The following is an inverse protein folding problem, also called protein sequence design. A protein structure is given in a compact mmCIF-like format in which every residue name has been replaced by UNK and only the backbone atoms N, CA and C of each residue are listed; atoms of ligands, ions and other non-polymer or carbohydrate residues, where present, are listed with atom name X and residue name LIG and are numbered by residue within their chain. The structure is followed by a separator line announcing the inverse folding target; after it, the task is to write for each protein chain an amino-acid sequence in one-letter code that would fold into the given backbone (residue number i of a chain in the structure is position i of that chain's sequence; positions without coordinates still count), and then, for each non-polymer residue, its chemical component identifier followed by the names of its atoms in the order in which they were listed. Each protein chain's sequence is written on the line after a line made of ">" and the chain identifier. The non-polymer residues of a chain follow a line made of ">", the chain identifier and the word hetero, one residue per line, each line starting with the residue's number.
data_IF_210107575273
#
_entry.id   IF_210107575273
#
_cell.length_a   1.000
_cell.length_b   1.000
_cell.length_c   1.000
_cell.angle_alpha   90.00
_cell.angle_beta   90.00
_cell.angle_gamma   90.00
#
_symmetry.space_group_name_H-M   'P 1'
#
loop_
_entity.id
_entity.type
_entity.pdbx_description
1 polymer ?
#
# COMPACT_ATOMS: atom_id res chain seq x y z
N UNK A 1 -28.89 4.18 29.70
CA UNK A 1 -28.03 4.95 28.42
C UNK A 1 -28.92 6.49 28.90
N UNK A 2 -28.17 7.31 29.41
CA UNK A 2 -28.45 8.45 29.43
C UNK A 2 -27.34 9.39 28.70
N UNK A 3 -27.72 9.36 26.96
CA UNK A 3 -26.92 10.23 26.32
C UNK A 3 -28.23 11.26 25.76
N UNK A 4 -27.58 12.47 26.68
CA UNK A 4 -28.80 13.87 26.24
C UNK A 4 -29.38 14.20 25.13
N UNK A 5 -29.41 13.07 24.39
CA UNK A 5 -30.50 13.66 23.42
C UNK A 5 -32.04 13.41 23.42
N UNK A 6 -32.13 14.77 22.52
CA UNK A 6 -34.40 15.01 22.74
C UNK A 6 -34.90 13.98 22.21
N UNK A 7 -35.85 13.91 22.35
CA UNK A 7 -37.08 13.21 21.81
C UNK A 7 -37.31 13.58 20.24
N UNK A 8 -36.62 14.20 19.45
CA UNK A 8 -36.40 14.35 18.35
C UNK A 8 -35.49 13.50 17.66
N UNK A 9 -34.08 13.57 18.16
CA UNK A 9 -33.03 12.70 18.22
C UNK A 9 -32.91 11.53 18.57
N UNK A 10 -34.13 10.74 19.39
CA UNK A 10 -34.52 9.47 19.73
C UNK A 10 -35.08 8.78 18.76
N UNK A 11 -35.93 9.48 17.96
CA UNK A 11 -37.23 9.82 17.27
C UNK A 11 -36.41 9.25 15.64
N UNK A 12 -35.56 10.47 15.03
CA UNK A 12 -34.61 10.52 14.27
C UNK A 12 -33.39 8.80 14.10
N UNK A 13 -32.94 8.69 15.46
CA UNK A 13 -31.88 7.45 14.90
C UNK A 13 -32.94 6.43 14.80
N UNK A 14 -33.87 6.14 15.37
CA UNK A 14 -34.63 5.12 14.91
C UNK A 14 -35.41 4.90 13.75
N UNK A 15 -35.58 6.13 12.82
CA UNK A 15 -35.92 6.36 11.75
C UNK A 15 -37.80 6.25 11.99
N UNK A 16 -37.97 6.92 12.78
CA UNK A 16 -39.48 6.73 13.62
C UNK A 16 -40.26 8.04 12.87
N UNK A 17 -40.38 7.96 11.51
CA UNK A 17 -40.52 8.90 10.35
C UNK A 17 -42.18 9.45 11.36
N UNK A 18 -43.18 9.07 11.54
CA UNK A 18 -44.46 10.03 11.91
C UNK A 18 -44.43 10.40 13.14
N UNK A 19 -43.43 10.44 14.21
CA UNK A 19 -42.99 10.80 15.42
C UNK A 19 -41.98 11.97 15.00
N UNK A 20 -40.97 11.96 14.25
CA UNK A 20 -40.18 12.95 13.91
C UNK A 20 -41.23 14.11 13.40
N UNK A 21 -41.97 13.55 12.16
CA UNK A 21 -43.30 14.59 11.87
C UNK A 21 -44.01 15.38 13.10
N UNK A 22 -44.53 14.17 13.45
CA UNK A 22 -44.91 14.88 14.98
C UNK A 22 -44.31 16.10 15.86
N UNK A 23 -43.53 15.59 16.33
CA UNK A 23 -42.50 16.74 16.70
C UNK A 23 -41.87 17.68 16.45
N UNK A 24 -41.36 17.99 14.97
CA UNK A 24 -41.30 19.28 14.49
C UNK A 24 -42.01 19.88 14.24
N UNK A 25 -43.45 19.60 13.69
CA UNK A 25 -44.55 20.32 13.88
C UNK A 25 -44.83 20.85 14.98
N UNK A 26 -44.48 20.34 16.47
CA UNK A 26 -44.94 20.23 17.76
C UNK A 26 -43.95 21.84 18.01
N UNK A 27 -43.00 22.24 17.14
CA UNK A 27 -41.54 22.83 17.09
C UNK A 27 -40.23 22.48 17.89
N UNK A 28 -40.35 21.45 17.68
CA UNK A 28 -38.83 20.51 18.24
C UNK A 28 -37.71 21.01 17.66
N UNK A 29 -36.81 21.83 18.40
CA UNK A 29 -35.68 22.49 17.77
C UNK A 29 -34.80 21.02 16.98
N UNK A 30 -34.88 21.06 15.72
CA UNK A 30 -33.58 20.25 14.68
C UNK A 30 -32.22 20.55 14.78
N UNK A 31 -31.57 21.60 15.97
CA UNK A 31 -30.21 21.51 15.99
C UNK A 31 -30.14 20.68 17.60
N UNK A 32 -31.30 20.65 18.02
CA UNK A 32 -31.04 20.07 19.70
C UNK A 32 -30.07 18.88 19.36
N UNK A 33 -28.68 19.10 19.75
CA UNK A 33 -27.72 17.68 19.38
C UNK A 33 -27.24 16.78 20.88
N UNK A 34 -26.86 15.67 20.76
CA UNK A 34 -26.42 15.07 22.11
C UNK A 34 -25.05 15.59 22.58
N UNK A 35 -24.34 15.00 23.57
CA UNK A 35 -23.39 15.23 23.75
C UNK A 35 -22.13 15.10 23.18
N UNK A 36 -22.05 14.65 22.18
CA UNK A 36 -20.69 14.45 20.92
C UNK A 36 -21.01 15.42 19.97
N UNK A 37 -22.06 16.27 20.07
CA UNK A 37 -22.64 17.17 19.30
C UNK A 37 -23.57 16.71 17.59
N UNK A 38 -23.61 15.25 17.98
CA UNK A 38 -24.76 14.88 16.78
C UNK A 38 -25.92 15.54 16.55
N UNK A 39 -26.00 16.20 15.79
CA UNK A 39 -28.07 16.45 15.47
C UNK A 39 -29.14 15.41 15.15
N UNK A 40 -30.05 15.48 15.13
CA UNK A 40 -30.83 14.80 14.93
C UNK A 40 -30.96 14.18 13.10
N UNK A 41 -30.52 15.22 12.50
CA UNK A 41 -29.89 15.20 10.93
C UNK A 41 -28.84 14.12 10.76
N UNK A 42 -28.19 14.46 11.75
CA UNK A 42 -26.71 13.81 11.78
C UNK A 42 -27.19 12.59 11.88
N UNK A 43 -27.85 11.93 13.11
CA UNK A 43 -28.09 10.66 13.32
C UNK A 43 -29.29 10.07 12.64
N UNK A 44 -29.96 10.59 11.85
CA UNK A 44 -30.83 10.00 10.95
C UNK A 44 -30.11 9.55 9.59
N UNK A 45 -29.37 10.35 9.06
CA UNK A 45 -28.41 10.21 7.98
C UNK A 45 -27.13 9.21 8.38
N UNK A 46 -26.47 8.83 9.70
CA UNK A 46 -25.52 7.77 10.24
C UNK A 46 -26.15 6.42 10.31
N UNK A 47 -27.84 6.42 10.07
CA UNK A 47 -28.58 4.82 10.36
C UNK A 47 -28.96 5.23 8.66
N UNK A 48 -28.79 6.09 8.13
CA UNK A 48 -29.35 5.67 6.50
C UNK A 48 -30.83 6.11 6.71
N UNK A 49 -31.44 6.59 7.17
CA UNK A 49 -33.24 6.65 7.69
C UNK A 49 -33.73 7.95 7.10
N UNK A 50 -33.69 7.41 5.48
CA UNK A 50 -34.08 8.73 4.10
C UNK A 50 -35.09 9.35 4.48
N UNK A 51 -36.40 8.78 4.90
CA UNK A 51 -37.29 9.65 5.59
C UNK A 51 -37.57 10.61 6.09
N UNK A 52 -36.57 10.11 7.56
CA UNK A 52 -36.41 11.23 8.43
C UNK A 52 -35.66 12.08 8.36
N UNK A 53 -34.30 12.10 7.69
CA UNK A 53 -33.61 12.84 6.73
C UNK A 53 -34.29 13.83 5.95
N UNK A 54 -35.14 13.40 4.98
CA UNK A 54 -35.68 14.62 4.03
C UNK A 54 -37.02 14.79 5.14
N UNK A 55 -37.33 14.86 6.28
CA UNK A 55 -38.68 15.39 6.81
C UNK A 55 -37.46 16.65 7.95
N UNK A 56 -36.35 16.00 8.32
CA UNK A 56 -35.50 17.22 9.08
C UNK A 56 -35.18 18.23 8.08
N UNK A 57 -34.55 18.24 6.66
CA UNK A 57 -34.30 18.97 5.64
C UNK A 57 -35.19 20.07 5.55
N UNK A 58 -36.64 19.21 5.10
CA UNK A 58 -37.63 20.18 5.12
C UNK A 58 -37.95 21.05 6.29
N UNK A 59 -37.77 20.72 7.51
CA UNK A 59 -37.87 21.46 8.65
C UNK A 59 -36.70 22.84 8.79
N UNK A 60 -35.73 22.44 7.75
CA UNK A 60 -34.96 23.44 7.93
C UNK A 60 -33.17 23.06 8.78
N UNK A 61 -33.18 21.94 9.17
CA UNK A 61 -31.99 21.24 9.65
C UNK A 61 -31.21 21.75 8.82
N UNK A 62 -29.81 21.91 9.68
CA UNK A 62 -28.60 22.61 9.38
C UNK A 62 -27.77 21.15 8.56
N UNK A 63 -27.68 21.37 7.24
CA UNK A 63 -26.53 20.08 6.58
C UNK A 63 -24.96 20.11 7.06
N UNK A 64 -24.58 21.61 7.39
CA UNK A 64 -23.73 21.80 7.89
C UNK A 64 -22.98 21.73 9.34
N UNK A 65 -24.26 20.83 10.03
CA UNK A 65 -23.97 21.16 11.24
C UNK A 65 -22.90 19.74 11.69
N UNK A 66 -21.70 20.44 12.53
CA UNK A 66 -20.90 19.46 12.85
C UNK A 66 -20.36 18.54 14.47
N UNK A 67 -20.41 17.53 14.23
CA UNK A 67 -20.23 17.54 15.37
C UNK A 67 -19.20 17.48 16.43
N UNK A 68 -18.86 16.90 17.00
CA UNK A 68 -17.42 17.19 18.11
C UNK A 68 -16.18 16.89 17.06
N UNK A 69 -15.96 15.51 16.88
CA UNK A 69 -14.97 15.51 15.84
C UNK A 69 -14.51 16.53 14.03
N UNK A 70 -15.58 17.33 13.89
CA UNK A 70 -15.84 18.49 12.93
C UNK A 70 -16.67 17.63 11.74
N UNK A 71 -17.51 15.88 12.05
CA UNK A 71 -18.31 15.68 10.74
C UNK A 71 -19.36 16.13 10.97
N UNK A 72 -20.07 16.35 9.37
CA UNK A 72 -21.29 16.98 9.02
C UNK A 72 -21.64 15.35 8.42
N UNK A 73 -23.21 15.56 8.89
CA UNK A 73 -24.29 14.53 8.07
C UNK A 73 -24.02 14.23 6.47
N UNK A 74 -23.38 14.67 5.84
CA UNK A 74 -22.96 14.37 4.51
C UNK A 74 -21.53 13.28 4.71
N UNK A 75 -20.52 13.79 5.42
CA UNK A 75 -19.56 12.81 6.24
C UNK A 75 -19.81 11.84 6.41
N UNK A 76 -20.97 11.26 7.39
CA UNK A 76 -21.18 10.30 8.01
C UNK A 76 -22.34 9.26 7.04
N UNK A 77 -23.26 10.53 6.12
CA UNK A 77 -23.84 9.30 5.30
C UNK A 77 -22.79 8.70 4.53
N UNK A 78 -22.00 9.57 3.59
CA UNK A 78 -20.92 8.74 2.62
C UNK A 78 -19.90 7.50 3.40
N UNK A 79 -19.88 7.86 4.58
CA UNK A 79 -18.88 6.93 5.40
C UNK A 79 -19.57 5.75 5.58
N UNK A 80 -21.05 5.81 6.27
CA UNK A 80 -21.92 4.19 5.51
C UNK A 80 -22.23 3.92 4.76
N UNK A 81 -22.33 4.79 3.58
CA UNK A 81 -22.58 4.32 2.21
C UNK A 81 -24.09 4.42 1.99
N UNK A 82 -24.71 5.01 2.62
CA UNK A 82 -26.12 5.53 2.42
C UNK A 82 -26.34 6.38 1.50
N UNK A 83 -26.47 5.88 0.70
CA UNK A 83 -26.69 6.73 -1.54
C UNK A 83 -27.90 7.65 -1.15
N UNK A 84 -29.00 7.20 -0.68
CA UNK A 84 -30.42 7.69 -0.72
C UNK A 84 -30.22 9.26 0.15
N UNK A 85 -29.15 9.07 1.47
CA UNK A 85 -29.15 10.00 2.76
C UNK A 85 -28.42 10.89 1.54
N UNK A 86 -27.39 10.55 1.20
CA UNK A 86 -26.20 11.59 0.87
C UNK A 86 -27.24 12.56 -0.80
N UNK A 87 -27.36 11.38 -1.03
CA UNK A 87 -28.19 12.40 -2.46
C UNK A 87 -30.01 13.61 -2.19
N UNK A 88 -30.28 12.80 -0.93
CA UNK A 88 -31.08 13.97 -0.11
C UNK A 88 -30.40 14.98 0.21
N UNK A 89 -29.08 15.04 0.90
CA UNK A 89 -28.19 15.88 1.37
C UNK A 89 -28.01 16.97 0.38
N UNK A 90 -27.29 16.45 -0.50
CA UNK A 90 -27.07 17.33 -1.92
C UNK A 90 -27.82 18.21 -2.55
N UNK A 91 -29.22 17.17 -2.33
CA UNK A 91 -30.37 18.15 -3.15
C UNK A 91 -30.51 19.51 -2.35
N UNK A 92 -30.23 18.84 -0.81
CA UNK A 92 -30.91 20.24 -0.52
C UNK A 92 -29.72 21.53 0.09
N UNK A 93 -28.69 21.01 -0.63
CA UNK A 93 -27.50 22.26 -0.91
C UNK A 93 -26.32 22.03 0.64
N UNK A 94 -26.17 20.23 0.77
CA UNK A 94 -25.37 20.25 1.61
C UNK A 94 -24.08 20.63 0.69
N UNK A 95 -22.96 21.14 1.70
CA UNK A 95 -21.65 21.11 0.85
C UNK A 95 -20.68 20.37 0.29
N UNK A 96 -20.36 19.82 -0.43
CA UNK A 96 -19.91 18.58 -1.34
C UNK A 96 -18.29 18.55 -1.22
N UNK A 97 -17.98 19.38 -0.76
CA UNK A 97 -16.78 20.03 -0.65
C UNK A 97 -15.99 20.38 0.45
N UNK A 98 -17.13 20.16 1.55
CA UNK A 98 -16.93 20.46 3.09
C UNK A 98 -15.81 19.31 3.21
N UNK A 99 -14.89 19.76 4.19
CA UNK A 99 -13.16 19.04 4.48
C UNK A 99 -13.48 19.08 5.97
N UNK A 100 -12.93 17.89 6.60
CA UNK A 100 -12.65 17.52 7.76
C UNK A 100 -11.10 18.76 8.04
N UNK A 101 -10.42 18.18 9.07
CA UNK A 101 -9.19 18.99 9.94
C UNK A 101 -8.05 18.67 8.68
N UNK A 102 -8.46 17.27 8.20
CA UNK A 102 -7.00 16.67 7.64
C UNK A 102 -7.51 16.35 6.31
N UNK A 103 -8.45 17.36 5.58
CA UNK A 103 -8.58 17.68 4.09
C UNK A 103 -9.31 16.56 3.92
N UNK A 104 -9.87 16.01 4.60
CA UNK A 104 -11.49 14.50 3.70
C UNK A 104 -12.56 15.55 3.38
N UNK A 105 -12.60 15.27 2.42
CA UNK A 105 -13.74 15.19 2.19
C UNK A 105 -15.06 14.22 1.74
N UNK A 106 -16.57 14.26 1.88
CA UNK A 106 -17.32 13.15 1.68
C UNK A 106 -17.13 12.46 0.53
N UNK A 107 -16.25 12.88 -0.69
CA UNK A 107 -15.72 11.80 -1.79
C UNK A 107 -14.52 10.97 -1.19
N UNK A 108 -13.88 11.40 -0.82
CA UNK A 108 -12.78 10.97 0.34
C UNK A 108 -13.02 9.59 0.80
N UNK A 109 -14.34 9.92 2.07
CA UNK A 109 -14.66 8.97 2.83
C UNK A 109 -15.34 8.02 2.35
N UNK A 110 -16.08 8.14 1.11
CA UNK A 110 -16.80 7.41 0.48
C UNK A 110 -15.68 6.40 -0.85
N UNK A 111 -14.77 6.98 -1.02
CA UNK A 111 -13.57 6.07 -1.59
C UNK A 111 -12.34 5.62 -0.79
N UNK A 112 -12.74 5.91 0.52
CA UNK A 112 -12.32 5.02 1.39
C UNK A 112 -12.43 3.58 1.96
N UNK A 113 -13.65 3.57 2.16
CA UNK A 113 -14.65 2.64 2.52
C UNK A 113 -15.16 1.75 1.35
N UNK A 114 -14.89 2.36 0.24
CA UNK A 114 -15.35 1.09 -1.53
C UNK A 114 -16.98 1.54 -1.64
N UNK A 115 -17.38 2.49 -0.96
CA UNK A 115 -19.09 2.95 -1.23
C UNK A 115 -19.37 3.43 -2.82
N UNK A 116 -19.17 2.45 -3.84
CA UNK A 116 -19.61 2.85 -4.96
C UNK A 116 -20.30 3.81 -5.23
N UNK A 117 -21.60 3.44 -4.98
CA UNK A 117 -22.60 4.51 -5.59
C UNK A 117 -22.65 5.55 -4.92
N UNK A 118 -22.42 5.51 -3.51
CA UNK A 118 -22.11 6.94 -2.73
C UNK A 118 -20.77 7.98 -3.57
N UNK A 119 -19.36 7.61 -4.35
CA UNK A 119 -18.89 7.83 -5.16
C UNK A 119 -19.90 7.78 -6.31
N UNK A 120 -20.54 7.97 -6.99
CA UNK A 120 -21.18 8.21 -8.15
C UNK A 120 -21.76 9.32 -7.93
N UNK A 121 -22.78 9.42 -6.38
CA UNK A 121 -23.74 9.79 -6.21
C UNK A 121 -23.03 11.29 -5.86
N UNK A 122 -21.67 11.53 -5.38
CA UNK A 122 -20.80 12.68 -5.27
C UNK A 122 -20.81 12.99 -6.29
N UNK A 123 -19.76 12.51 -7.75
CA UNK A 123 -19.28 12.50 -8.56
C UNK A 123 -20.30 12.94 -9.78
N UNK A 124 -21.72 12.81 -9.56
CA UNK A 124 -22.73 13.11 -10.32
C UNK A 124 -23.32 15.01 -9.88
N UNK A 125 -23.23 14.98 -8.51
CA UNK A 125 -23.06 16.08 -7.85
C UNK A 125 -22.49 17.04 -8.38
N UNK A 126 -20.73 16.71 -8.93
CA UNK A 126 -20.13 17.56 -9.33
C UNK A 126 -18.93 17.69 -8.07
N UNK A 127 -18.68 16.81 -7.54
CA UNK A 127 -17.89 16.47 -6.49
C UNK A 127 -16.10 16.49 -7.25
N UNK A 128 -15.59 17.96 -6.54
CA UNK A 128 -14.03 17.84 -6.93
C UNK A 128 -13.20 16.75 -6.74
N UNK A 129 -13.17 15.50 -7.87
CA UNK A 129 -12.55 14.42 -7.43
C UNK A 129 -10.93 14.53 -7.41
N UNK A 130 -10.17 15.94 -7.77
CA UNK A 130 -8.85 16.44 -7.41
C UNK A 130 -8.63 16.88 -6.45
N UNK A 131 -9.78 17.44 -5.54
CA UNK A 131 -9.00 17.30 -4.06
C UNK A 131 -7.96 16.76 -3.21
N UNK A 132 -7.12 17.15 -3.11
CA UNK A 132 -6.03 16.17 -1.93
C UNK A 132 -6.56 16.57 -0.44
N UNK A 133 -6.12 15.72 0.21
CA UNK A 133 -6.15 15.87 1.47
C UNK A 133 -4.54 16.59 2.05
N UNK A 134 -4.27 16.66 2.87
CA UNK A 134 -2.93 17.17 4.07
C UNK A 134 -2.11 16.83 3.23
N UNK A 135 -1.57 15.58 3.08
CA UNK A 135 -0.64 14.74 2.59
C UNK A 135 -0.78 14.84 0.96
N UNK A 136 -1.93 15.43 0.30
CA UNK A 136 -1.24 14.94 -1.42
C UNK A 136 -2.07 13.32 -1.65
N UNK A 137 -3.17 13.55 -0.90
CA UNK A 137 -4.01 11.98 -1.38
C UNK A 137 -5.24 12.56 -2.17
N UNK A 138 -4.91 12.19 -3.19
CA UNK A 138 -6.61 11.77 -3.46
C UNK A 138 -7.80 10.98 -3.24
N UNK A 139 -8.97 11.10 -3.64
CA UNK A 139 -9.94 10.15 -3.83
C UNK A 139 -9.51 8.78 -4.43
N UNK A 140 -8.88 9.17 -5.97
CA UNK A 140 -8.46 7.70 -6.65
C UNK A 140 -7.29 7.46 -5.71
N UNK A 141 -6.15 7.56 -4.98
CA UNK A 141 -5.00 7.65 -4.34
C UNK A 141 -5.96 6.77 -3.05
N UNK A 142 -6.62 7.17 -2.51
CA UNK A 142 -7.28 6.07 -1.03
C UNK A 142 -8.06 5.23 -1.75
N UNK A 143 -8.66 5.04 -2.49
CA UNK A 143 -9.63 4.09 -3.07
C UNK A 143 -8.66 2.59 -3.13
N UNK A 144 -7.62 3.65 -4.32
CA UNK A 144 -6.33 2.24 -4.78
C UNK A 144 -5.28 2.07 -3.42
N UNK A 145 -5.23 2.81 -2.63
CA UNK A 145 -4.53 2.58 -0.87
C UNK A 145 -5.17 0.98 -0.61
N UNK A 146 -6.52 1.57 -0.73
CA UNK A 146 -7.32 0.47 0.13
C UNK A 146 -8.02 -0.68 -0.40
N UNK A 147 -7.77 -0.88 -2.16
CA UNK A 147 -7.52 -2.00 -3.00
C UNK A 147 -9.16 -1.96 -3.71
N UNK A 148 -9.84 -0.79 -3.29
CA UNK A 148 -11.14 -0.85 -3.77
C UNK A 148 -11.76 -0.43 -5.44
N UNK A 149 -11.16 -1.33 -6.35
CA UNK A 149 -11.50 -1.98 -7.39
C UNK A 149 -12.18 -0.80 -8.51
N UNK A 150 -13.91 -1.02 -8.06
CA UNK A 150 -14.93 -0.38 -8.72
C UNK A 150 -14.91 0.99 -8.05
N UNK A 151 -14.66 1.45 -7.20
CA UNK A 151 -14.53 2.98 -6.62
C UNK A 151 -13.31 3.64 -7.49
N UNK A 152 -12.11 2.68 -7.68
CA UNK A 152 -10.67 3.23 -8.76
C UNK A 152 -11.77 3.03 -9.74
N UNK A 153 -12.49 2.49 -10.48
CA UNK A 153 -13.02 2.51 -11.67
C UNK A 153 -14.09 3.56 -12.07
N UNK A 154 -14.97 4.14 -11.23
CA UNK A 154 -15.64 4.82 -10.97
C UNK A 154 -14.86 5.89 -10.88
N UNK A 155 -14.13 6.57 -10.20
CA UNK A 155 -13.28 7.41 -10.51
C UNK A 155 -12.80 7.79 -11.69
N UNK A 156 -11.86 7.08 -12.56
CA UNK A 156 -11.42 7.01 -13.60
C UNK A 156 -12.20 7.13 -14.81
N UNK A 157 -13.46 6.30 -14.94
CA UNK A 157 -14.46 7.01 -15.66
C UNK A 157 -15.07 8.16 -15.43
N UNK A 158 -15.14 9.29 -14.01
CA UNK A 158 -15.20 10.43 -14.32
C UNK A 158 -13.94 11.21 -14.27
N UNK A 159 -13.03 10.63 -14.81
CA UNK A 159 -12.05 11.57 -15.43
C UNK A 159 -10.90 11.98 -14.64
N UNK A 160 -10.74 10.94 -13.26
CA UNK A 160 -9.67 11.38 -12.42
C UNK A 160 -8.18 11.32 -12.95
N UNK A 161 -7.41 11.86 -12.27
CA UNK A 161 -6.27 11.93 -12.88
C UNK A 161 -5.62 11.18 -12.58
N UNK A 162 -5.15 9.66 -12.98
CA UNK A 162 -3.94 8.79 -12.60
C UNK A 162 -2.86 8.65 -11.85
N UNK A 163 -2.39 10.46 -12.52
CA UNK A 163 -0.85 10.35 -11.80
C UNK A 163 -0.39 11.28 -10.94
N UNK A 164 -1.51 11.56 -10.29
CA UNK A 164 -1.53 13.10 -9.29
C UNK A 164 -1.20 12.07 -8.11
N UNK A 165 0.67 12.46 -7.60
CA UNK A 165 0.93 12.01 -6.29
C UNK A 165 0.68 13.24 -5.12
N UNK A 166 0.92 12.21 -3.75
CA UNK A 166 1.27 13.05 -2.44
C UNK A 166 2.44 13.47 -2.40
N UNK A 167 2.45 13.98 -1.25
CA UNK A 167 3.94 14.81 -1.32
C UNK A 167 5.05 14.01 -1.13
N UNK A 168 4.93 12.86 -0.72
CA UNK A 168 6.16 12.11 -0.77
C UNK A 168 6.01 11.62 -2.35
N UNK A 169 5.48 11.92 -3.78
CA UNK A 169 5.73 11.43 -4.53
C UNK A 169 5.08 10.16 -4.72
N UNK A 170 4.25 9.81 -4.22
CA UNK A 170 3.26 8.39 -4.98
C UNK A 170 2.01 8.84 -5.39
N UNK A 171 1.97 7.79 -6.15
CA UNK A 171 0.98 7.53 -7.19
C UNK A 171 0.33 6.76 -6.58
N UNK A 172 -1.13 6.91 -6.98
CA UNK A 172 -2.45 5.88 -7.17
C UNK A 172 -1.30 4.79 -7.38
N UNK A 173 -1.14 4.30 -8.57
CA UNK A 173 -0.40 2.67 -9.28
C UNK A 173 0.93 1.88 -8.43
N UNK A 174 1.70 3.24 -7.20
CA UNK A 174 2.72 2.67 -6.63
C UNK A 174 2.00 2.08 -5.27
N UNK A 175 1.02 3.18 -4.91
CA UNK A 175 0.41 2.72 -3.54
C UNK A 175 -0.49 1.39 -3.56
N UNK A 176 -1.16 1.16 -4.64
CA UNK A 176 -1.74 -0.11 -5.16
C UNK A 176 -0.67 -1.33 -5.52
N UNK A 177 0.24 -1.08 -5.77
CA UNK A 177 1.35 -2.34 -5.87
C UNK A 177 2.24 -2.64 -4.63
N UNK A 178 2.10 -1.62 -3.99
CA UNK A 178 2.78 -1.72 -2.43
C UNK A 178 2.02 -2.48 -1.42
N UNK A 179 1.13 -2.36 -1.63
CA UNK A 179 0.05 -2.82 -0.89
C UNK A 179 -0.91 -4.20 -1.74
N UNK A 180 -0.42 -4.80 -2.79
CA UNK A 180 -0.64 -5.71 -3.12
C UNK A 180 -1.87 -5.61 -4.40
N UNK A 181 -2.24 -4.97 -4.45
CA UNK A 181 -3.60 -4.98 -5.39
C UNK A 181 -3.82 -4.92 -6.85
N UNK A 182 -4.20 -6.33 -7.28
CA UNK A 182 -3.31 -6.96 -8.93
C UNK A 182 -4.69 -6.37 -9.56
N UNK A 183 -5.88 -6.09 -8.88
CA UNK A 183 -7.33 -5.85 -9.35
C UNK A 183 -6.96 -4.37 -9.93
N UNK A 184 -6.89 -2.81 -9.27
CA UNK A 184 -6.66 -2.13 -8.85
C UNK A 184 -5.74 -1.26 -9.84
N UNK A 185 -4.36 -2.31 -9.62
CA UNK A 185 -3.20 -2.45 -10.51
C UNK A 185 -3.46 -2.19 -12.15
N UNK A 186 -4.16 -3.68 -12.47
CA UNK A 186 -4.81 -3.34 -13.45
C UNK A 186 -5.90 -2.68 -14.13
N UNK A 187 -6.47 -1.72 -13.15
CA UNK A 187 -7.56 -1.16 -13.43
C UNK A 187 -6.57 0.37 -14.10
N UNK A 188 -5.59 0.82 -13.23
CA UNK A 188 -4.79 1.61 -13.60
C UNK A 188 -4.11 1.63 -14.59
N UNK A 189 -3.17 0.64 -14.99
CA UNK A 189 -2.85 0.29 -15.64
C UNK A 189 -3.57 0.19 -17.13
N UNK A 190 -4.46 -0.36 -17.51
CA UNK A 190 -5.90 -0.08 -18.61
C UNK A 190 -5.96 1.38 -18.63
N UNK A 191 -5.74 2.06 -17.51
CA UNK A 191 -6.31 3.44 -17.86
C UNK A 191 -5.37 4.22 -18.26
N UNK A 192 -3.90 3.28 -18.71
CA UNK A 192 -2.89 4.23 -18.98
C UNK A 192 -2.32 4.73 -18.19
N UNK A 193 -1.79 4.47 -17.16
CA UNK A 193 -1.22 5.11 -15.61
C UNK A 193 0.69 4.51 -15.93
N UNK A 194 1.08 5.34 -16.16
CA UNK A 194 2.68 5.07 -16.06
C UNK A 194 3.09 3.90 -14.96
N UNK A 195 3.52 2.94 -15.64
CA UNK A 195 3.72 2.01 -15.26
C UNK A 195 5.53 2.10 -14.56
N UNK A 196 5.87 3.31 -15.01
CA UNK A 196 7.40 3.17 -14.72
C UNK A 196 7.61 4.91 -14.27
N UNK A 197 6.34 5.79 -13.68
CA UNK A 197 6.65 6.37 -12.64
C UNK A 197 7.60 6.57 -11.62
N UNK A 198 8.43 7.15 -11.18
CA UNK A 198 9.31 7.29 -10.05
C UNK A 198 8.98 8.35 -9.05
N UNK A 199 9.57 8.03 -7.56
CA UNK A 199 9.02 9.02 -6.52
C UNK A 199 10.91 9.72 -6.71
N UNK A 200 10.66 10.63 -5.82
CA UNK A 200 11.88 11.37 -5.65
C UNK A 200 13.12 10.40 -5.39
N UNK A 201 13.05 9.37 -4.62
CA UNK A 201 14.23 8.20 -4.17
C UNK A 201 14.36 7.36 -5.41
N UNK A 202 14.01 7.38 -6.46
CA UNK A 202 13.90 6.65 -7.68
C UNK A 202 13.02 5.02 -7.21
N UNK A 203 12.08 5.21 -6.56
CA UNK A 203 11.35 3.87 -6.35
C UNK A 203 10.23 4.09 -7.48
N UNK A 204 9.97 2.93 -8.07
CA UNK A 204 9.17 2.70 -9.11
C UNK A 204 7.95 1.84 -8.49
N UNK A 205 6.78 1.36 -8.87
CA UNK A 205 5.90 0.79 -8.72
C UNK A 205 5.98 -0.76 -8.88
N UNK A 206 7.08 -0.89 -9.35
CA UNK A 206 7.90 -2.05 -9.56
C UNK A 206 8.86 -2.76 -8.22
N UNK A 207 9.06 -1.70 -8.28
CA UNK A 207 10.02 -1.92 -6.51
C UNK A 207 9.32 -1.72 -5.49
N UNK A 208 7.91 -1.03 -5.59
CA UNK A 208 7.06 -0.88 -4.75
C UNK A 208 6.23 -2.35 -3.99
N UNK A 209 5.90 -3.15 -5.11
CA UNK A 209 5.28 -4.35 -5.39
C UNK A 209 6.49 -5.65 -4.92
N UNK A 210 7.34 -5.35 -5.03
CA UNK A 210 8.67 -6.38 -4.85
C UNK A 210 9.07 -6.10 -2.92
N UNK A 211 9.12 -4.62 -2.56
CA UNK A 211 9.37 -4.36 -1.15
C UNK A 211 7.76 -5.24 -0.46
N UNK A 212 6.86 -5.17 -1.27
CA UNK A 212 5.71 -5.93 -0.50
C UNK A 212 5.04 -7.61 -0.98
N UNK A 213 6.64 -7.76 -1.54
CA UNK A 213 6.62 -9.53 -1.84
C UNK A 213 5.37 -9.89 -3.01
N UNK A 214 4.46 -8.89 -3.40
CA UNK A 214 3.31 -8.91 -4.34
C UNK A 214 3.37 -9.36 -5.55
N UNK A 215 4.50 -10.72 -6.07
CA UNK A 215 4.11 -11.43 -7.10
C UNK A 215 3.42 -11.24 -8.30
N UNK A 216 2.03 -11.26 -8.09
CA UNK A 216 0.69 -11.18 -8.67
C UNK A 216 0.80 -9.70 -9.39
N UNK A 217 1.00 -8.45 -8.61
CA UNK A 217 1.56 -7.22 -9.17
C UNK A 217 3.18 -7.05 -10.00
N UNK A 218 3.50 -7.52 -9.56
CA UNK A 218 5.08 -7.43 -10.32
C UNK A 218 4.52 -8.24 -11.74
N UNK A 219 4.00 -9.61 -11.84
CA UNK A 219 3.39 -9.86 -13.13
C UNK A 219 2.49 -9.24 -14.24
N UNK A 220 1.79 -8.49 -13.37
CA UNK A 220 0.55 -7.38 -13.55
C UNK A 220 1.56 -6.52 -14.64
N UNK A 221 2.62 -5.99 -13.81
CA UNK A 221 3.10 -4.36 -14.26
C UNK A 221 4.73 -5.09 -15.13
N UNK A 222 5.00 -6.24 -15.12
CA UNK A 222 5.79 -6.60 -16.59
C UNK A 222 5.33 -7.06 -17.64
N UNK A 223 3.96 -7.39 -17.80
CA UNK A 223 3.25 -8.17 -18.69
C UNK A 223 2.38 -7.06 -19.09
N UNK A 224 1.64 -5.74 -18.66
CA UNK A 224 1.24 -4.34 -19.47
C UNK A 224 2.31 -3.98 -20.27
N UNK A 225 1.88 -4.11 -21.69
CA UNK A 225 2.31 -3.47 -22.83
C UNK A 225 2.55 -1.82 -22.26
N UNK A 226 3.37 -1.22 -22.40
CA UNK A 226 3.64 -0.03 -21.68
C UNK A 226 3.02 1.15 -23.35
N UNK A 227 2.81 2.46 -23.92
CA UNK A 227 2.40 2.95 -24.72
C UNK A 227 4.26 3.07 -25.30
N UNK A 228 5.14 3.26 -24.70
CA UNK A 228 6.41 3.87 -24.94
C UNK A 228 7.12 2.31 -25.82
N UNK A 229 6.32 1.50 -25.43
CA UNK A 229 6.52 -0.13 -26.30
C UNK A 229 6.57 -0.42 -27.55
N UNK A 230 5.44 0.76 -28.05
CA UNK A 230 4.75 0.93 -29.35
C UNK A 230 6.02 1.78 -30.23
N UNK A 231 6.76 2.37 -29.47
CA UNK A 231 8.59 2.52 -30.50
C UNK A 231 9.02 1.76 -31.46
N UNK A 232 9.08 1.89 -32.73
CA UNK A 232 10.04 0.65 -32.75
C UNK A 232 11.55 0.74 -33.05
N UNK A 233 11.94 -0.08 -32.15
CA UNK A 233 13.69 0.05 -31.07
C UNK A 233 13.68 0.30 -29.69
N UNK A 234 12.63 0.35 -28.99
CA UNK A 234 12.12 0.57 -27.83
C UNK A 234 11.99 -1.17 -27.03
N UNK A 235 13.45 -2.21 -27.14
CA UNK A 235 13.19 -2.89 -26.53
C UNK A 235 12.77 -3.04 -25.38
N UNK A 236 11.56 -3.96 -25.66
CA UNK A 236 10.83 -4.63 -24.03
C UNK A 236 11.61 -5.38 -23.30
N UNK A 237 12.35 -4.76 -22.58
CA UNK A 237 13.65 -5.48 -21.65
C UNK A 237 13.49 -6.62 -20.62
N UNK A 238 12.03 -6.80 -20.49
CA UNK A 238 11.82 -7.96 -19.74
C UNK A 238 11.25 -9.34 -21.09
N UNK A 239 12.58 -9.84 -20.36
CA UNK A 239 12.82 -11.33 -20.96
C UNK A 239 11.45 -12.59 -20.75
N UNK A 240 11.70 -13.65 -21.56
CA UNK A 240 10.92 -15.28 -20.84
C UNK A 240 11.33 -15.40 -19.93
N UNK A 241 12.91 -15.68 -19.40
CA UNK A 241 13.36 -15.59 -18.60
C UNK A 241 13.03 -14.99 -17.14
N UNK A 242 12.88 -13.91 -17.30
CA UNK A 242 12.31 -12.92 -15.74
C UNK A 242 11.46 -13.29 -15.81
N UNK A 243 10.23 -13.40 -16.46
CA UNK A 243 8.78 -13.68 -15.58
C UNK A 243 9.08 -15.41 -15.11
N UNK A 244 9.80 -16.49 -16.30
CA UNK A 244 9.80 -17.90 -15.49
C UNK A 244 10.52 -17.28 -13.83
N UNK A 245 11.45 -16.93 -13.98
CA UNK A 245 11.98 -16.29 -12.44
C UNK A 245 11.55 -16.02 -11.42
N UNK A 246 10.35 -15.07 -11.72
CA UNK A 246 9.44 -14.21 -10.90
C UNK A 246 8.29 -15.89 -10.89
N UNK A 247 8.34 -16.53 -11.97
CA UNK A 247 6.89 -17.33 -11.39
C UNK A 247 7.81 -18.35 -10.44
N UNK A 248 9.00 -18.71 -10.87
CA UNK A 248 9.32 -20.10 -9.87
C UNK A 248 9.56 -21.06 -10.68
N UNK A 249 9.21 -21.07 -12.14
CA UNK A 249 8.83 -22.13 -13.17
C UNK A 249 10.80 -22.50 -13.24
N UNK A 250 10.76 -23.45 -12.61
CA UNK A 250 11.92 -24.70 -12.85
C UNK A 250 11.99 -24.70 -14.08
N UNK A 251 11.33 -25.44 -14.55
CA UNK A 251 11.42 -26.52 -15.58
C UNK A 251 11.55 -25.08 -16.67
N UNK A 252 10.99 -24.21 -17.03
CA UNK A 252 10.99 -23.06 -18.20
C UNK A 252 12.32 -22.38 -18.09
N UNK A 253 12.82 -22.06 -16.74
CA UNK A 253 14.01 -21.81 -16.85
C UNK A 253 15.10 -22.59 -17.10
N UNK A 254 15.27 -23.68 -16.69
CA UNK A 254 16.47 -24.57 -17.26
C UNK A 254 16.23 -24.41 -18.97
N UNK A 255 14.84 -24.72 -19.78
CA UNK A 255 14.85 -24.77 -21.15
C UNK A 255 15.12 -23.52 -21.28
N UNK A 256 14.89 -22.30 -20.99
CA UNK A 256 15.61 -21.12 -21.69
C UNK A 256 17.11 -20.69 -21.52
N UNK A 257 17.70 -21.49 -20.27
CA UNK A 257 19.11 -21.31 -20.43
C UNK A 257 19.52 -22.43 -21.09
N UNK A 258 18.97 -23.37 -21.36
CA UNK A 258 19.34 -24.15 -22.43
C UNK A 258 19.58 -23.85 -24.10
N UNK A 259 18.43 -22.87 -24.11
CA UNK A 259 17.97 -22.69 -24.91
C UNK A 259 19.19 -20.86 -25.42
N UNK A 260 20.37 -20.78 -24.88
CA UNK A 260 20.80 -19.76 -24.85
C UNK A 260 20.36 -18.49 -24.65
N UNK A 261 19.86 -18.16 -23.76
CA UNK A 261 18.81 -17.04 -22.54
C UNK A 261 20.13 -16.78 -21.84
N UNK A 262 20.68 -15.50 -21.80
CA UNK A 262 21.58 -14.17 -21.18
C UNK A 262 20.60 -14.26 -19.55
N UNK A 263 22.02 -15.15 -18.90
CA UNK A 263 21.72 -15.40 -17.56
C UNK A 263 21.03 -13.97 -16.42
N UNK A 264 21.93 -12.83 -17.03
CA UNK A 264 22.55 -11.55 -16.46
C UNK A 264 21.07 -10.65 -17.32
N UNK A 265 20.63 -10.90 -18.18
CA UNK A 265 19.74 -9.68 -18.99
C UNK A 265 19.32 -8.62 -18.07
N UNK A 266 19.80 -7.68 -18.72
CA UNK A 266 18.97 -6.51 -17.80
C UNK A 266 17.79 -5.64 -18.44
N UNK A 267 16.81 -6.39 -17.39
CA UNK A 267 15.74 -5.76 -17.30
C UNK A 267 15.22 -4.06 -17.10
N UNK A 268 14.21 -3.73 -17.70
CA UNK A 268 13.74 -2.05 -16.97
C UNK A 268 14.67 -1.71 -15.71
N UNK A 269 15.14 -0.84 -15.12
CA UNK A 269 16.05 -0.47 -14.37
C UNK A 269 16.76 -1.04 -13.20
N UNK A 270 17.48 -2.13 -14.42
CA UNK A 270 18.69 -2.87 -13.74
C UNK A 270 17.73 -4.48 -13.64
N UNK A 271 16.92 -4.54 -13.60
CA UNK A 271 16.07 -6.28 -12.96
C UNK A 271 16.85 -7.10 -13.75
N UNK A 272 17.90 -8.23 -12.82
CA UNK A 272 18.06 -9.82 -13.31
C UNK A 272 16.84 -10.45 -13.15
N UNK A 273 17.21 -11.72 -13.81
CA UNK A 273 16.15 -12.49 -13.88
C UNK A 273 16.87 -13.06 -11.95
N UNK A 274 17.98 -13.24 -11.52
CA UNK A 274 18.34 -13.38 -10.15
C UNK A 274 16.98 -12.74 -9.26
N UNK A 275 17.14 -11.43 -9.31
CA UNK A 275 16.19 -10.35 -8.87
C UNK A 275 14.75 -10.68 -8.82
N UNK A 276 14.25 -11.31 -9.67
CA UNK A 276 13.08 -11.86 -9.93
C UNK A 276 12.27 -13.06 -8.98
N UNK A 277 13.78 -14.27 -9.66
CA UNK A 277 13.81 -15.36 -8.72
C UNK A 277 13.50 -15.25 -6.92
N UNK A 278 14.53 -13.72 -6.73
CA UNK A 278 14.17 -13.86 -4.85
C UNK A 278 13.29 -13.05 -4.77
N UNK A 279 12.47 -12.26 -5.58
CA UNK A 279 11.34 -11.41 -5.15
C UNK A 279 10.02 -12.78 -5.04
N UNK A 280 9.95 -13.37 -6.07
CA UNK A 280 9.27 -14.51 -5.92
C UNK A 280 9.76 -15.53 -5.03
N UNK A 281 10.60 -15.88 -4.42
CA UNK A 281 10.90 -16.57 -3.12
C UNK A 281 11.09 -17.76 -3.78
N UNK A 282 11.62 -18.23 -4.86
CA UNK A 282 12.12 -19.23 -5.74
C UNK A 282 13.65 -19.67 -5.26
N UNK A 283 13.85 -20.38 -4.24
CA UNK A 283 15.64 -20.96 -3.77
C UNK A 283 16.17 -21.96 -4.35
N UNK A 284 15.05 -22.82 -5.32
CA UNK A 284 15.78 -23.39 -6.52
C UNK A 284 16.19 -22.70 -8.02
N UNK A 285 15.37 -21.94 -7.85
CA UNK A 285 15.14 -21.22 -9.61
C UNK A 285 16.37 -20.31 -8.97
N UNK A 286 16.89 -19.67 -8.09
CA UNK A 286 17.54 -18.85 -7.39
C UNK A 286 19.27 -19.70 -7.26
N UNK A 287 18.81 -20.93 -6.81
CA UNK A 287 20.86 -21.61 -7.14
C UNK A 287 20.58 -21.94 -8.52
N UNK A 288 19.40 -22.12 -9.35
CA UNK A 288 19.70 -22.75 -10.59
C UNK A 288 20.48 -21.80 -11.41
N UNK A 289 20.15 -20.48 -11.01
CA UNK A 289 20.47 -18.87 -11.41
C UNK A 289 22.27 -19.12 -11.47
N UNK A 290 22.58 -19.53 -10.03
CA UNK A 290 23.54 -18.77 -9.87
C UNK A 290 24.84 -19.87 -10.10
N UNK A 291 24.03 -21.29 -10.19
CA UNK A 291 25.15 -22.28 -11.14
C UNK A 291 25.44 -21.90 -12.36
N UNK A 292 24.36 -21.13 -12.73
CA UNK A 292 24.19 -20.10 -14.43
C UNK A 292 24.98 -19.43 -14.73
N UNK A 293 25.93 -19.14 -13.73
CA UNK A 293 27.07 -18.00 -13.28
C UNK A 293 26.40 -16.16 -13.43
N UNK A 294 24.97 -16.30 -12.77
CA UNK A 294 24.29 -14.73 -12.36
C UNK A 294 25.19 -13.98 -11.20
N UNK A 295 25.40 -12.85 -12.01
CA UNK A 295 26.09 -12.04 -11.08
C UNK A 295 25.37 -11.54 -9.47
N UNK A 296 26.30 -11.56 -8.46
CA UNK A 296 25.87 -12.06 -7.12
C UNK A 296 26.18 -10.06 -6.54
N UNK A 297 26.67 -9.32 -7.58
CA UNK A 297 26.61 -7.95 -7.03
C UNK A 297 26.16 -7.15 -7.69
N UNK A 298 25.36 -7.35 -8.58
CA UNK A 298 24.74 -6.42 -9.87
C UNK A 298 23.06 -6.09 -8.77
N UNK A 299 23.19 -4.22 -8.64
CA UNK A 299 22.20 -4.17 -7.87
C UNK A 299 21.24 -3.31 -8.34
N UNK A 300 19.99 -3.53 -7.81
CA UNK A 300 18.11 -2.50 -8.40
C UNK A 300 18.31 -1.92 -7.38
N UNK A 301 18.23 -0.56 -7.49
CA UNK A 301 17.94 0.44 -6.34
C UNK A 301 18.26 0.05 -5.30
N UNK A 302 19.63 -0.11 -5.47
CA UNK A 302 20.84 -0.22 -4.35
C UNK A 302 20.56 -1.59 -4.04
N UNK A 303 20.25 -2.20 -3.51
CA UNK A 303 19.83 -4.00 -3.77
C UNK A 303 20.37 -4.82 -3.97
N UNK A 304 21.76 -5.63 -3.71
CA UNK A 304 22.46 -6.37 -4.15
C UNK A 304 21.35 -8.20 -4.34
N UNK A 305 21.26 -8.87 -4.70
CA UNK A 305 20.79 -10.11 -4.48
C UNK A 305 20.91 -11.04 -3.17
N UNK A 306 21.97 -10.52 -2.53
CA UNK A 306 22.34 -10.67 -1.07
C UNK A 306 21.46 -9.46 -0.05
N UNK A 307 21.08 -8.75 -0.45
CA UNK A 307 19.98 -7.80 0.25
C UNK A 307 18.82 -8.00 -0.12
N UNK A 308 18.23 -8.81 -1.02
CA UNK A 308 16.89 -9.09 -1.30
C UNK A 308 16.18 -10.68 -0.90
N UNK A 309 17.89 -11.68 -1.10
CA UNK A 309 17.68 -12.67 -0.21
C UNK A 309 17.77 -12.98 1.04
N UNK A 310 18.52 -11.97 2.18
CA UNK A 310 18.25 -11.37 3.35
C UNK A 310 16.55 -10.79 3.40
N UNK A 311 16.47 -9.76 3.16
CA UNK A 311 14.77 -9.52 2.97
C UNK A 311 13.83 -10.16 3.08
N UNK A 312 14.07 -11.14 2.20
CA UNK A 312 13.15 -12.20 1.47
C UNK A 312 13.72 -13.35 2.73
N UNK A 313 14.16 -13.37 3.30
CA UNK A 313 14.22 -14.73 4.23
C UNK A 313 15.14 -16.24 4.06
N UNK A 314 15.51 -16.25 2.24
CA UNK A 314 16.26 -17.36 2.08
C UNK A 314 17.51 -17.90 2.42
N UNK A 315 17.66 -18.41 3.35
CA UNK A 315 18.72 -18.47 4.36
C UNK A 315 19.42 -19.81 3.07
N UNK A 316 19.16 -20.52 2.49
CA UNK A 316 19.67 -21.28 1.45
C UNK A 316 20.34 -20.62 0.55
N UNK A 317 19.65 -19.78 0.13
CA UNK A 317 20.37 -18.63 -1.23
C UNK A 317 21.16 -17.54 -0.60
N UNK A 318 21.38 -17.22 0.40
CA UNK A 318 22.18 -16.42 1.44
C UNK A 318 23.45 -17.30 1.72
N UNK A 319 23.57 -18.78 2.05
CA UNK A 319 24.68 -19.70 1.91
C UNK A 319 25.21 -19.71 1.03
N UNK A 320 24.69 -19.52 -0.36
CA UNK A 320 25.19 -20.15 -1.33
C UNK A 320 26.01 -18.18 -1.97
N UNK A 321 25.14 -17.02 -1.85
CA UNK A 321 25.61 -16.19 -2.02
C UNK A 321 26.73 -15.59 -0.55
N UNK A 322 27.04 -16.31 0.39
CA UNK A 322 28.37 -16.13 1.38
C UNK A 322 29.92 -15.11 0.65
N UNK A 323 29.94 -15.68 -0.90
CA UNK A 323 31.37 -14.58 -1.02
C UNK A 323 30.54 -13.14 -1.73
N UNK A 324 29.62 -12.55 -1.77
CA UNK A 324 28.87 -11.43 -1.80
C UNK A 324 29.31 -10.81 -1.26
N UNK A 325 29.75 -9.36 -1.48
CA UNK A 325 29.98 -7.98 -0.08
C UNK A 325 29.01 -8.27 0.54
N UNK A 326 29.34 -8.35 2.21
CA UNK A 326 28.48 -8.87 2.95
C UNK A 326 28.05 -7.24 3.57
N UNK A 327 28.93 -6.33 3.51
CA UNK A 327 29.31 -4.99 3.95
C UNK A 327 28.46 -3.99 2.84
N UNK A 328 27.87 -4.14 1.38
CA UNK A 328 27.30 -3.39 0.25
C UNK A 328 26.29 -2.69 0.94
N UNK A 329 25.98 -1.27 1.37
CA UNK A 329 25.24 -0.60 1.46
C UNK A 329 24.01 -0.23 -0.10
N UNK A 330 22.66 -0.57 0.33
CA UNK A 330 21.72 0.29 -0.50
C UNK A 330 21.44 1.64 -0.67
N UNK A 331 20.60 2.45 -0.66
CA UNK A 331 20.20 3.62 -0.85
C UNK A 331 19.75 4.58 0.38
N UNK A 332 19.08 2.84 1.05
CA UNK A 332 19.26 3.54 2.36
C UNK A 332 19.96 3.29 3.50
N UNK A 333 20.93 3.42 3.10
CA UNK A 333 22.11 3.18 3.86
C UNK A 333 22.55 1.73 4.68
N UNK A 334 21.60 0.72 4.25
CA UNK A 334 21.82 -0.88 4.87
C UNK A 334 21.91 -1.72 4.31
N UNK A 335 22.88 -2.63 5.16
CA UNK A 335 23.25 -3.87 4.26
C UNK A 335 22.50 -5.39 4.69
N UNK A 336 22.56 -5.81 3.83
CA UNK A 336 22.06 -7.45 4.56
C UNK A 336 21.51 -7.71 5.08
N UNK A 337 21.98 -7.53 6.39
CA UNK A 337 22.31 -8.04 7.74
C UNK A 337 20.84 -7.22 8.05
N UNK A 338 21.31 -5.80 8.21
CA UNK A 338 20.41 -4.76 8.14
C UNK A 338 19.28 -5.24 8.15
N UNK A 339 18.52 -5.74 6.75
CA UNK A 339 17.02 -6.09 5.56
C UNK A 339 16.70 -7.75 6.71
N UNK A 340 17.65 -8.38 6.92
CA UNK A 340 17.37 -9.72 7.37
C UNK A 340 17.02 -9.53 8.48
N UNK A 341 17.27 -8.74 9.39
CA UNK A 341 17.20 -7.93 11.19
C UNK A 341 15.53 -7.07 11.28
N UNK A 342 15.66 -6.35 10.12
CA UNK A 342 14.28 -5.33 9.72
C UNK A 342 12.91 -6.15 9.53
N UNK A 343 13.50 -7.62 9.32
CA UNK A 343 12.19 -8.92 9.26
C UNK A 343 12.13 -10.04 9.92
N UNK A 344 13.27 -9.79 10.91
CA UNK A 344 12.98 -10.99 11.95
C UNK A 344 13.62 -12.08 11.17
N UNK A 345 13.85 -12.62 10.15
CA UNK A 345 15.00 -13.65 9.83
C UNK A 345 16.15 -14.22 10.16
N UNK A 346 15.97 -15.04 11.58
CA UNK A 346 16.73 -15.55 12.11
C UNK A 346 17.98 -16.40 11.61
N UNK A 347 17.43 -17.58 10.64
CA UNK A 347 18.49 -18.05 9.97
C UNK A 347 19.13 -17.10 9.10
N UNK A 348 18.48 -16.30 8.44
CA UNK A 348 19.28 -15.89 7.35
C UNK A 348 20.21 -14.89 8.51
N UNK A 349 19.62 -14.26 9.86
CA UNK A 349 20.61 -13.46 10.35
C UNK A 349 22.05 -14.08 10.95
N UNK A 350 21.46 -15.46 11.50
CA UNK A 350 22.61 -16.51 11.38
C UNK A 350 23.46 -16.92 10.68
N UNK A 351 23.11 -17.33 9.49
CA UNK A 351 23.80 -17.41 8.29
C UNK A 351 25.07 -16.66 7.86
N UNK A 352 24.27 -15.15 7.77
CA UNK A 352 25.16 -14.23 7.75
C UNK A 352 26.36 -13.74 8.52
N UNK A 353 26.00 -13.79 10.21
CA UNK A 353 26.98 -13.84 11.26
C UNK A 353 28.15 -14.21 10.88
N UNK A 354 27.74 -15.99 10.51
CA UNK A 354 29.16 -17.16 10.44
C UNK A 354 29.22 -16.98 9.28
N UNK A 355 29.07 -16.09 7.95
CA UNK A 355 29.71 -15.69 6.97
C UNK A 355 30.75 -14.20 7.21
N UNK A 356 30.47 -13.80 8.03
CA UNK A 356 31.53 -12.95 8.86
C UNK A 356 30.82 -11.19 8.51
N UNK A 357 29.34 -11.39 8.56
CA UNK A 357 28.99 -9.70 8.53
C UNK A 357 28.94 -9.24 9.93
N UNK A 358 29.53 -7.78 9.48
CA UNK A 358 29.52 -6.89 10.59
C UNK A 358 27.98 -6.60 11.78
N UNK A 359 28.19 -7.55 12.99
CA UNK A 359 26.93 -7.03 13.56
C UNK A 359 26.98 -5.53 13.98
N UNK A 360 27.83 -4.75 14.12
CA UNK A 360 27.94 -3.65 14.43
C UNK A 360 28.08 -2.55 13.40
N UNK A 361 27.49 -3.18 12.39
CA UNK A 361 27.69 -1.81 11.28
C UNK A 361 26.69 -1.09 11.25
N UNK A 362 26.58 0.45 10.97
CA UNK A 362 25.82 1.70 10.77
C UNK A 362 25.05 2.10 9.80
N UNK A 363 23.79 2.17 9.77
CA UNK A 363 22.95 2.49 8.70
C UNK A 363 23.65 4.16 8.57
N UNK A 364 23.49 4.74 7.34
CA UNK A 364 23.71 6.17 6.98
C UNK A 364 22.55 6.94 6.97
N UNK A 365 21.30 6.34 7.49
CA UNK A 365 20.81 7.57 8.57
C UNK A 365 20.29 7.02 9.85
N UNK A 366 20.69 8.08 10.54
CA UNK A 366 21.33 8.54 12.02
C UNK A 366 20.18 7.85 12.92
N UNK A 367 19.25 7.22 12.90
CA UNK A 367 17.73 6.44 13.78
C UNK A 367 17.76 5.15 13.29
N UNK A 368 18.27 4.19 12.78
CA UNK A 368 18.18 2.82 12.43
C UNK A 368 19.45 2.25 13.27
N UNK A 369 19.55 2.75 14.54
CA UNK A 369 20.34 1.42 15.14
C UNK A 369 19.76 -0.10 15.89
N UNK A 370 20.53 -0.62 14.82
CA UNK A 370 19.99 -2.56 15.10
C UNK A 370 19.64 -2.72 16.37
N UNK A 371 18.58 -1.70 17.19
CA UNK A 371 17.82 -2.15 18.11
C UNK A 371 16.27 -2.86 17.98
N UNK A 372 16.21 -3.86 17.94
CA UNK A 372 15.93 -4.72 19.03
C UNK A 372 16.41 -5.93 19.83
N UNK A 373 17.25 -5.20 20.57
CA UNK A 373 18.71 -5.78 21.24
C UNK A 373 18.03 -6.85 22.37
N UNK A 374 16.41 -6.86 22.62
CA UNK A 374 16.47 -8.26 23.23
C UNK A 374 16.57 -10.06 22.68
N UNK A 375 16.70 -9.57 20.95
CA UNK A 375 17.10 -11.19 20.49
C UNK A 375 17.99 -11.21 20.01
N UNK A 376 18.90 -10.08 19.61
CA UNK A 376 20.30 -10.24 19.30
C UNK A 376 20.98 -10.72 20.61
N UNK A 377 21.11 -10.46 21.87
CA UNK A 377 22.12 -10.82 22.93
C UNK A 377 21.84 -12.05 23.65
N UNK A 378 20.16 -12.60 23.28
CA UNK A 378 20.02 -13.91 23.30
C UNK A 378 20.69 -15.16 22.15
N UNK A 379 20.84 -14.24 21.10
CA UNK A 379 21.21 -15.41 20.07
C UNK A 379 22.82 -15.40 19.83
N UNK A 380 23.46 -14.27 20.30
CA UNK A 380 24.68 -13.69 20.36
C UNK A 380 25.31 -14.36 21.58
N UNK A 381 24.54 -15.18 22.59
CA UNK A 381 24.98 -15.83 23.43
C UNK A 381 25.05 -16.95 23.28
N UNK A 382 23.84 -17.70 22.81
CA UNK A 382 23.67 -18.81 22.19
C UNK A 382 25.17 -18.98 20.74
N UNK A 383 25.32 -18.59 20.54
CA UNK A 383 26.32 -18.77 18.85
C UNK A 383 27.59 -18.75 19.66
N UNK A 384 27.96 -18.04 20.78
CA UNK A 384 28.95 -17.96 21.50
C UNK A 384 29.61 -19.41 22.45
N UNK A 385 28.13 -19.94 22.35
CA UNK A 385 28.57 -21.17 23.47
C UNK A 385 28.44 -22.48 22.34
N UNK A 386 28.15 -22.36 21.35
CA UNK A 386 27.91 -23.55 20.73
C UNK A 386 29.39 -24.13 20.09
N UNK A 387 29.51 -25.43 20.19
CA UNK A 387 30.96 -26.13 20.23
C UNK A 387 31.73 -25.96 18.41
N UNK A 388 30.89 -25.76 17.74
CA UNK A 388 31.44 -25.54 16.47
C UNK A 388 32.47 -24.58 15.84
N UNK A 389 32.74 -23.81 16.68
CA UNK A 389 33.84 -22.13 16.32
C UNK A 389 34.50 -22.64 16.75
N UNK A 390 35.20 -23.72 17.46
CA UNK A 390 37.03 -23.49 17.76
C UNK A 390 37.53 -24.40 16.65
N UNK A 391 37.93 -23.30 16.02
CA UNK A 391 39.33 -23.78 15.23
C UNK A 391 40.47 -24.74 16.18
N UNK A 392 40.82 -26.07 15.94
CA UNK A 392 42.15 -26.71 16.54
C UNK A 392 43.39 -26.09 16.36
N UNK A 393 43.76 -25.09 17.16
CA UNK A 393 44.85 -24.30 17.31
C UNK A 393 45.85 -25.17 17.83
N UNK A 394 47.09 -26.21 17.70
CA UNK A 394 47.66 -27.06 18.82
C UNK A 394 48.91 -25.74 19.63
N UNK A 395 49.08 -26.39 20.38
CA UNK A 395 50.52 -25.89 21.10
C UNK A 395 51.63 -25.59 21.11
N UNK A 396 52.37 -24.38 20.95
CA UNK A 396 53.84 -24.19 20.88
C UNK A 396 54.02 -24.26 22.33
N UNK A 397 55.17 -24.69 22.36
CA UNK A 397 56.07 -24.53 23.98
C UNK A 397 57.17 -23.92 23.47
N UNK A 398 57.54 -22.46 24.15
CA UNK A 398 58.57 -22.85 25.01
C UNK A 398 58.87 -21.16 25.46
#
# INVERSE_FOLDING_TARGET
>A
MHNGGTPLFIAAFNGHVEVVAALLTAGANTEAANEDGATPLYTAAYNGHVAAVRALLTAGANTEAENEDGWTPLHIAAYNGHVEAVAALLTAGANKEVATKDGWTPLHIAAYNGHVEAVAALLTAGANKEVATKDGATPLFIAAYNGHVAAVRALLTAGARKEVATKDGWTPLHIAAQNGHVEVVTALLTAGANKEAAKEDGRTPLRAAAYGGHVGVMRALLLAEGDDDKEAGSESRWTPLHLACLDGDLARVEQLLQGGAEVDSAGKGGWTPLHLALCGRSTEVAARLLRAGASTTQATGGNTPLHNASYGGQAGVVNALRRAPLEAKNHEGMTPLHRACQRGHRDVVEALLRAGADQEAKTDVSSFVVMHAVWMEALLLHLRTSPAVMRPGGPLAH
#
